data_IF_622291264345
#
_entry.id   IF_622291264345
#
_cell.length_a   1.000
_cell.length_b   1.000
_cell.length_c   1.000
_cell.angle_alpha   90.00
_cell.angle_beta   90.00
_cell.angle_gamma   90.00
#
_symmetry.space_group_name_H-M   'P 1'
#
loop_
_entity.id
_entity.type
_entity.pdbx_description
1 polymer ?
#
# COMPACT_ATOMS: atom_id res chain seq x y z
N UNK A 1 12.26 -10.57 -3.64
CA UNK A 1 11.05 -10.30 -4.70
C UNK A 1 11.86 -10.11 -5.79
N UNK A 2 12.84 -9.49 -6.30
CA UNK A 2 13.20 -9.56 -7.51
C UNK A 2 14.76 -9.40 -7.64
N UNK A 3 15.12 -10.19 -8.80
CA UNK A 3 16.64 -10.25 -9.10
C UNK A 3 17.32 -10.85 -10.55
N UNK A 4 17.92 -10.18 -10.69
CA UNK A 4 18.28 -10.43 -12.33
C UNK A 4 17.60 -10.00 -13.37
N UNK A 5 16.40 -9.25 -13.27
CA UNK A 5 15.64 -8.95 -13.91
C UNK A 5 14.05 -9.56 -13.92
N UNK A 6 14.11 -9.98 -13.31
CA UNK A 6 12.87 -11.60 -12.90
C UNK A 6 12.38 -11.05 -11.69
N UNK A 7 10.76 -11.58 -11.65
CA UNK A 7 10.27 -11.59 -10.33
C UNK A 7 10.30 -12.78 -9.69
N UNK A 8 10.45 -13.20 -8.62
CA UNK A 8 10.73 -13.92 -7.53
C UNK A 8 9.41 -14.51 -6.52
N UNK A 9 8.71 -13.58 -6.64
CA UNK A 9 6.78 -13.87 -6.18
C UNK A 9 5.85 -14.24 -6.66
N UNK A 10 4.74 -14.90 -6.32
CA UNK A 10 3.35 -14.67 -7.01
C UNK A 10 2.86 -13.74 -5.99
N UNK A 11 1.70 -13.33 -6.25
CA UNK A 11 0.75 -12.34 -5.46
C UNK A 11 -0.24 -13.60 -5.33
N UNK A 12 -0.49 -13.80 -4.14
CA UNK A 12 -1.93 -14.72 -3.73
C UNK A 12 -3.35 -13.12 -3.38
N UNK A 13 -4.28 -13.07 -4.07
CA UNK A 13 -5.55 -12.26 -3.65
C UNK A 13 -6.83 -13.44 -3.22
N UNK A 14 -7.62 -13.21 -2.13
CA UNK A 14 -9.24 -13.74 -1.71
C UNK A 14 -9.34 -13.71 -3.30
N UNK A 15 -10.52 -15.30 -3.43
CA UNK A 15 -11.41 -15.50 -4.55
C UNK A 15 -12.26 -14.53 -5.00
N UNK A 16 -12.22 -13.46 -4.46
CA UNK A 16 -13.18 -12.47 -4.59
C UNK A 16 -12.78 -11.20 -4.46
N UNK A 17 -11.79 -10.46 -4.86
CA UNK A 17 -10.87 -9.54 -4.30
C UNK A 17 -12.08 -8.50 -4.60
N UNK A 18 -11.81 -7.32 -3.30
CA UNK A 18 -11.93 -5.70 -3.72
C UNK A 18 -11.94 -5.02 -4.76
N UNK A 19 -12.40 -4.25 -5.38
CA UNK A 19 -11.56 -3.42 -6.54
C UNK A 19 -10.23 -2.65 -5.95
N UNK A 20 -10.18 -1.93 -4.05
CA UNK A 20 -9.13 -1.70 -3.73
C UNK A 20 -8.05 -3.02 -3.87
N UNK A 21 -8.24 -4.13 -3.23
CA UNK A 21 -6.87 -5.60 -2.98
C UNK A 21 -6.58 -5.23 -4.37
N UNK A 22 -7.57 -5.62 -5.46
CA UNK A 22 -6.88 -5.94 -6.70
C UNK A 22 -5.78 -4.24 -7.66
N UNK A 23 -6.20 -3.05 -7.30
CA UNK A 23 -5.65 -2.17 -7.28
C UNK A 23 -4.00 -1.98 -6.02
N UNK A 24 -4.07 -2.66 -5.24
CA UNK A 24 -3.21 -2.22 -4.17
C UNK A 24 -2.07 -4.05 -4.87
N UNK A 25 -2.53 -4.88 -5.55
CA UNK A 25 -1.42 -6.07 -6.24
C UNK A 25 -1.30 -5.01 -7.37
N UNK A 26 -1.51 -4.48 -8.01
CA UNK A 26 -1.65 -3.96 -9.60
C UNK A 26 -0.35 -2.91 -9.24
N UNK A 27 -0.43 -2.26 -8.19
CA UNK A 27 0.59 -0.63 -7.91
C UNK A 27 1.36 -1.86 -7.40
N UNK A 28 1.33 -2.71 -6.21
CA UNK A 28 2.66 -3.74 -6.22
C UNK A 28 3.45 -4.37 -6.99
N UNK A 29 3.31 -4.74 -8.04
CA UNK A 29 3.56 -4.99 -9.75
C UNK A 29 4.28 -3.64 -10.24
N UNK A 30 3.62 -2.79 -10.40
CA UNK A 30 3.99 -1.91 -10.86
C UNK A 30 5.36 -1.05 -10.93
N UNK A 31 4.95 -1.12 -9.23
CA UNK A 31 6.26 -0.18 -8.21
C UNK A 31 7.49 -1.38 -8.49
N UNK A 32 7.79 -2.40 -7.91
CA UNK A 32 8.42 -3.95 -8.52
C UNK A 32 8.69 -3.43 -9.68
N UNK A 33 8.49 -3.35 -10.89
CA UNK A 33 8.81 -3.40 -12.30
C UNK A 33 9.79 -1.75 -12.48
N UNK A 34 9.53 -0.52 -11.78
CA UNK A 34 10.26 0.43 -11.76
C UNK A 34 11.38 0.28 -10.98
N UNK A 35 11.03 -0.17 -9.42
CA UNK A 35 12.25 -0.05 -8.94
C UNK A 35 13.50 -0.89 -9.26
N UNK A 36 13.28 -2.15 -10.30
CA UNK A 36 13.87 -3.23 -11.44
C UNK A 36 14.80 -2.27 -12.30
N UNK A 37 13.97 -1.30 -12.72
CA UNK A 37 14.73 -0.21 -14.17
C UNK A 37 13.83 -0.87 -15.17
N UNK A 38 12.51 -1.93 -15.13
CA UNK A 38 11.95 -2.16 -16.25
C UNK A 38 10.64 -1.83 -16.14
N UNK A 39 10.09 -2.24 -17.65
CA UNK A 39 8.64 -1.83 -17.68
C UNK A 39 7.69 -2.65 -17.12
N UNK A 40 7.98 -3.90 -17.10
CA UNK A 40 7.44 -5.35 -17.11
C UNK A 40 8.43 -5.84 -16.10
N UNK A 41 7.98 -6.70 -15.29
CA UNK A 41 8.98 -8.36 -14.89
C UNK A 41 8.37 -9.60 -15.43
N UNK A 42 9.12 -10.14 -16.09
CA UNK A 42 9.14 -11.54 -15.86
C UNK A 42 9.05 -12.76 -15.44
N UNK A 43 8.49 -13.30 -14.65
CA UNK A 43 8.08 -14.31 -13.62
C UNK A 43 9.11 -15.33 -13.77
N UNK A 44 10.09 -15.51 -12.82
CA UNK A 44 11.32 -16.22 -13.24
C UNK A 44 10.48 -17.90 -13.12
N UNK A 45 11.13 -18.91 -13.54
CA UNK A 45 10.94 -20.22 -13.44
C UNK A 45 10.28 -21.11 -12.17
N UNK A 46 10.93 -19.97 -10.76
CA UNK A 46 10.31 -20.44 -9.65
C UNK A 46 10.22 -19.54 -8.92
N UNK A 47 8.55 -19.07 -8.27
CA UNK A 47 8.70 -18.00 -7.62
C UNK A 47 8.23 -18.58 -6.04
N UNK A 48 10.28 -18.65 -5.63
CA UNK A 48 9.84 -19.34 -3.80
C UNK A 48 8.81 -17.98 -2.94
N UNK A 49 9.09 -16.86 -3.15
CA UNK A 49 8.42 -15.83 -2.65
C UNK A 49 6.68 -15.90 -2.56
N UNK A 50 5.77 -16.16 -1.59
CA UNK A 50 4.46 -15.53 -2.02
C UNK A 50 4.14 -14.44 -0.79
N UNK A 51 3.15 -13.77 -1.75
CA UNK A 51 2.74 -12.25 -1.60
C UNK A 51 1.65 -12.29 -1.20
N UNK A 52 0.71 -12.34 0.01
CA UNK A 52 -0.56 -12.43 0.09
C UNK A 52 -0.78 -11.05 0.62
N UNK A 53 -1.90 -10.35 -0.30
CA UNK A 53 -2.85 -9.41 -0.02
C UNK A 53 -4.11 -9.00 0.55
N UNK A 54 -4.54 -7.97 1.06
CA UNK A 54 -6.08 -7.88 2.04
C UNK A 54 -6.39 -9.26 2.29
N UNK A 55 -7.67 -9.57 2.17
CA UNK A 55 -8.00 -11.09 3.37
C UNK A 55 -7.59 -12.28 2.58
N UNK A 56 -6.36 -12.43 1.91
CA UNK A 56 -5.77 -13.35 1.93
C UNK A 56 -4.20 -13.39 3.26
N UNK A 57 -4.14 -12.41 3.43
CA UNK A 57 -2.77 -12.25 4.02
C UNK A 57 -3.90 -11.83 5.47
N UNK A 58 -4.98 -11.58 6.12
CA UNK A 58 -5.54 -11.48 7.11
C UNK A 58 -5.02 -12.39 8.46
N UNK A 59 -4.77 -11.59 9.33
CA UNK A 59 -4.46 -12.35 10.93
C UNK A 59 -4.75 -11.52 11.90
N UNK A 60 -4.96 -12.53 13.72
CA UNK A 60 -5.59 -12.15 14.06
C UNK A 60 -4.93 -10.84 15.42
N UNK A 61 -3.57 -10.63 14.50
CA UNK A 61 -2.60 -9.28 15.38
C UNK A 61 -3.69 -8.35 15.22
N UNK A 62 -3.76 -8.25 13.48
CA UNK A 62 -4.73 -6.86 12.97
C UNK A 62 -5.99 -6.82 13.63
N UNK A 63 -6.18 -7.98 13.93
CA UNK A 63 -7.89 -8.04 14.28
C UNK A 63 -8.22 -7.37 15.68
N UNK A 64 -6.99 -7.64 16.55
CA UNK A 64 -6.76 -7.53 17.72
C UNK A 64 -6.71 -6.18 18.01
N UNK A 65 -5.70 -5.40 17.30
CA UNK A 65 -4.96 -4.53 17.41
C UNK A 65 -5.89 -2.86 16.66
N UNK A 66 -6.75 -3.19 15.97
CA UNK A 66 -6.48 -2.70 15.14
C UNK A 66 -8.26 -2.69 14.94
N UNK A 67 -9.26 -3.19 15.59
CA UNK A 67 -10.70 -3.46 15.17
C UNK A 67 -11.41 -1.86 15.43
N UNK A 68 -11.06 -0.88 15.84
CA UNK A 68 -11.49 0.77 16.23
C UNK A 68 -10.97 1.15 14.99
N UNK A 69 -10.34 1.05 13.89
CA UNK A 69 -9.99 2.17 13.19
C UNK A 69 -9.92 1.43 11.99
N UNK A 70 -10.80 1.91 11.15
CA UNK A 70 -10.92 1.44 9.43
C UNK A 70 -9.61 1.98 8.94
N UNK A 71 -8.88 2.78 9.06
CA UNK A 71 -7.09 2.76 8.77
C UNK A 71 -5.75 2.36 9.07
N UNK A 72 -6.10 1.10 9.77
CA UNK A 72 -4.96 0.33 10.31
C UNK A 72 -4.70 -0.71 9.37
N UNK A 73 -3.45 -0.68 9.15
CA UNK A 73 -2.66 -1.57 8.64
C UNK A 73 -1.85 -2.68 8.59
N UNK A 74 -1.62 -3.94 8.44
CA UNK A 74 -0.40 -4.98 8.61
C UNK A 74 0.74 -5.19 7.71
N UNK A 75 1.51 -5.52 8.11
CA UNK A 75 2.69 -5.55 7.63
C UNK A 75 3.70 -6.92 8.40
N UNK A 76 3.75 -8.26 7.46
CA UNK A 76 4.60 -9.18 7.92
C UNK A 76 5.58 -9.42 6.87
N UNK A 77 6.64 -9.76 7.09
CA UNK A 77 7.74 -10.42 5.76
C UNK A 77 8.64 -11.57 6.59
N UNK A 78 8.29 -12.86 6.31
CA UNK A 78 8.54 -14.02 7.40
C UNK A 78 9.15 -15.07 6.55
N UNK A 79 10.32 -15.71 5.95
CA UNK A 79 10.56 -16.46 5.65
C UNK A 79 10.35 -16.23 4.01
N UNK A 80 9.62 -17.11 3.28
CA UNK A 80 9.22 -16.78 1.86
C UNK A 80 7.84 -15.87 1.75
N UNK A 81 7.22 -15.32 2.83
CA UNK A 81 6.47 -15.21 2.65
C UNK A 81 5.91 -14.04 3.15
N UNK A 82 5.72 -12.89 2.47
CA UNK A 82 4.82 -11.47 3.11
C UNK A 82 3.84 -10.87 2.94
N UNK A 83 3.31 -10.64 3.70
CA UNK A 83 1.44 -10.43 4.34
C UNK A 83 1.22 -8.91 4.43
N UNK A 84 0.21 -8.06 3.45
CA UNK A 84 -0.07 -7.52 3.48
C UNK A 84 -1.88 -6.86 3.39
N UNK A 85 -2.06 -6.91 4.40
CA UNK A 85 -3.85 -5.98 4.83
C UNK A 85 -3.89 -5.04 5.52
N UNK A 86 -5.14 -4.43 5.85
CA UNK A 86 -5.44 -3.43 5.84
C UNK A 86 -6.96 -3.82 6.98
N UNK A 87 -7.07 -3.06 7.91
CA UNK A 87 -8.87 -2.95 8.42
C UNK A 87 -10.04 -3.19 7.44
N UNK A 88 -9.44 -2.43 6.02
CA UNK A 88 -10.38 -1.84 4.97
C UNK A 88 -10.00 -2.23 4.01
N UNK A 89 -10.11 -2.42 2.62
CA UNK A 89 -9.61 -2.51 1.22
C UNK A 89 -8.93 -1.48 1.17
N UNK A 90 -9.05 -0.31 1.21
CA UNK A 90 -8.69 0.91 1.07
C UNK A 90 -6.96 1.15 1.87
N UNK A 91 -6.92 0.57 3.09
CA UNK A 91 -5.55 0.14 4.37
C UNK A 91 -5.09 -0.54 3.87
N UNK A 92 -5.55 -1.77 2.70
CA UNK A 92 -4.76 -2.46 2.17
C UNK A 92 -3.71 -2.12 1.28
N UNK A 93 -4.16 -1.49 0.51
CA UNK A 93 -3.23 -0.30 -0.33
C UNK A 93 -2.06 0.46 0.41
N UNK A 94 -2.85 0.83 1.84
CA UNK A 94 -1.61 1.40 3.33
C UNK A 94 -0.57 0.73 2.71
N UNK A 95 -1.05 -0.62 3.54
CA UNK A 95 0.29 -1.37 3.64
C UNK A 95 1.06 -1.69 2.41
N UNK A 96 0.49 -1.69 1.08
CA UNK A 96 1.35 -1.77 0.10
C UNK A 96 2.25 -0.67 0.26
N UNK A 97 1.60 0.56 0.29
CA UNK A 97 2.07 2.50 0.21
C UNK A 97 3.43 2.27 0.98
N UNK A 98 2.98 1.41 1.90
CA UNK A 98 4.21 1.53 2.88
C UNK A 98 5.42 0.79 2.79
N UNK A 99 4.99 -0.58 2.21
CA UNK A 99 6.39 -1.32 1.98
C UNK A 99 7.25 -0.74 0.45
N UNK A 100 6.59 0.28 -0.26
CA UNK A 100 7.11 0.80 -1.50
C UNK A 100 7.70 1.66 -0.91
N UNK A 101 7.22 2.79 -0.01
CA UNK A 101 8.38 3.89 1.01
C UNK A 101 9.43 3.23 1.40
N UNK A 102 9.38 2.01 2.54
CA UNK A 102 10.87 1.46 2.91
C UNK A 102 11.68 1.04 1.81
N UNK A 103 11.09 0.61 0.47
CA UNK A 103 12.31 0.54 -0.48
C UNK A 103 12.40 1.93 -0.93
N UNK A 104 12.03 3.37 -0.65
CA UNK A 104 12.54 4.69 -1.30
C UNK A 104 11.67 4.94 -2.32
N UNK A 105 10.33 4.60 -2.66
CA UNK A 105 9.36 4.94 -3.34
C UNK A 105 9.26 6.44 -2.56
N UNK A 106 8.85 7.80 -3.21
CA UNK A 106 7.96 8.85 -2.43
C UNK A 106 7.01 9.18 -3.47
N UNK A 107 6.13 10.15 -3.00
CA UNK A 107 5.49 10.67 -4.14
C UNK A 107 5.21 12.15 -3.41
N UNK A 108 5.27 13.02 -4.00
CA UNK A 108 5.37 14.50 -3.33
C UNK A 108 4.53 15.36 -3.81
N UNK A 109 3.82 15.29 -5.24
CA UNK A 109 2.73 15.69 -5.76
C UNK A 109 2.22 14.87 -6.28
N UNK A 110 0.64 15.23 -7.05
CA UNK A 110 -0.48 14.15 -7.79
C UNK A 110 0.77 14.53 -9.64
N UNK A 111 0.67 13.02 -10.10
CA UNK A 111 1.04 12.67 -11.44
C UNK A 111 2.90 12.53 -11.18
N UNK A 112 2.78 11.74 -12.63
CA UNK A 112 4.06 11.25 -12.56
C UNK A 112 5.52 12.07 -12.34
N UNK A 113 5.23 13.27 -12.32
CA UNK A 113 6.49 14.02 -12.11
C UNK A 113 6.41 14.32 -10.61
N UNK A 114 5.97 13.62 -9.64
CA UNK A 114 5.95 13.90 -8.18
C UNK A 114 6.27 12.80 -7.88
N UNK A 115 6.52 11.68 -8.54
CA UNK A 115 7.03 10.28 -8.08
C UNK A 115 8.71 10.28 -7.95
N UNK A 116 9.27 9.77 -6.87
CA UNK A 116 10.23 9.30 -6.78
C UNK A 116 10.75 7.72 -6.67
N UNK A 117 11.31 7.17 -7.71
CA UNK A 117 11.46 5.49 -7.52
C UNK A 117 13.09 5.51 -7.89
N UNK A 118 13.60 4.54 -6.60
CA UNK A 118 15.18 4.76 -7.09
C UNK A 118 14.99 2.93 -7.90
N UNK A 119 16.24 2.79 -8.28
CA UNK A 119 16.24 2.02 -9.20
C UNK A 119 17.42 0.93 -8.04
N UNK A 120 16.92 0.25 -8.07
CA UNK A 120 17.57 -0.96 -6.44
C UNK A 120 18.51 -2.80 -7.54
N UNK A 121 17.54 -2.83 -8.42
CA UNK A 121 18.48 -3.87 -9.76
C UNK A 121 18.01 -5.14 -8.81
N UNK A 122 18.15 -5.50 -7.54
CA UNK A 122 17.17 -6.06 -6.54
C UNK A 122 16.60 -5.93 -5.71
N UNK A 123 15.33 -6.32 -5.39
CA UNK A 123 14.63 -5.72 -4.45
C UNK A 123 14.52 -7.19 -3.03
N UNK A 124 15.37 -6.99 -1.76
CA UNK A 124 15.02 -7.58 -0.84
C UNK A 124 14.13 -6.90 -0.05
N UNK A 125 13.44 -7.70 0.95
CA UNK A 125 12.93 -7.40 1.95
C UNK A 125 13.96 -8.28 3.63
N UNK A 126 13.61 -6.87 4.00
CA UNK A 126 14.02 -8.06 5.86
C UNK A 126 13.00 -7.84 6.36
N UNK A 127 13.01 -9.02 7.19
CA UNK A 127 12.10 -9.61 8.07
C UNK A 127 11.48 -8.52 8.97
N UNK A 128 10.21 -8.39 8.90
CA UNK A 128 9.02 -7.53 9.53
C UNK A 128 7.87 -8.33 9.84
N UNK A 129 7.61 -7.20 11.27
CA UNK A 129 5.77 -7.92 11.12
C UNK A 129 5.70 -6.56 12.58
N UNK A 130 4.52 -5.86 11.63
CA UNK A 130 4.03 -4.64 12.76
C UNK A 130 2.43 -4.33 12.28
N UNK A 131 1.84 -3.77 12.70
CA UNK A 131 0.58 -3.20 12.85
C UNK A 131 1.12 -1.82 12.79
N UNK A 132 0.68 -0.60 12.07
CA UNK A 132 0.38 0.89 12.03
C UNK A 132 -0.89 0.89 11.80
N UNK A 133 -0.92 2.33 13.11
CA UNK A 133 -2.36 2.56 13.36
C UNK A 133 -2.12 4.21 12.63
N UNK A 134 -3.33 5.24 12.30
CA UNK A 134 -2.91 6.06 11.86
C UNK A 134 -3.08 7.13 13.67
N UNK A 135 -1.66 8.19 13.56
CA UNK A 135 -1.78 8.67 14.56
C UNK A 135 -2.94 10.13 14.78
N UNK A 136 -3.97 10.50 13.69
CA UNK A 136 -4.66 11.14 12.84
C UNK A 136 -6.15 10.18 12.31
N UNK A 137 -7.55 10.63 12.90
CA UNK A 137 -8.18 10.06 12.07
C UNK A 137 -8.77 10.29 11.03
N UNK A 138 -8.81 11.57 10.58
CA UNK A 138 -9.00 12.69 9.49
C UNK A 138 -7.56 13.57 9.17
N UNK A 139 -7.31 12.91 7.55
CA UNK A 139 -5.96 13.17 7.31
C UNK A 139 -6.18 13.60 5.63
N UNK A 140 -6.65 14.37 5.96
CA UNK A 140 -7.44 15.12 4.50
C UNK A 140 -6.88 16.46 3.91
N UNK A 141 -6.34 17.09 2.67
CA UNK A 141 -5.97 18.21 2.83
C UNK A 141 -7.51 18.85 1.51
N UNK A 142 -7.64 19.79 1.88
CA UNK A 142 -8.98 20.55 1.57
C UNK A 142 -8.64 21.03 0.44
N UNK A 143 -7.50 21.74 -0.11
CA UNK A 143 -7.19 22.10 -1.49
C UNK A 143 -6.47 21.26 -2.64
N UNK A 144 -6.75 19.80 -2.00
CA UNK A 144 -5.95 18.84 -3.17
C UNK A 144 -6.75 19.51 -4.81
N UNK A 145 -6.44 19.18 -5.80
CA UNK A 145 -6.73 19.66 -6.85
C UNK A 145 -8.22 18.21 -7.06
N UNK A 146 -9.63 18.14 -7.51
CA UNK A 146 -10.24 16.99 -7.71
C UNK A 146 -9.64 16.27 -9.17
N UNK A 147 -9.87 15.06 -9.04
CA UNK A 147 -9.38 14.07 -10.30
C UNK A 147 -9.06 12.48 -9.65
N UNK A 148 -8.88 11.93 -10.84
CA UNK A 148 -7.26 10.67 -10.67
C UNK A 148 -6.47 10.41 -10.14
N UNK A 149 -5.49 11.45 -10.60
CA UNK A 149 -4.36 11.90 -10.43
C UNK A 149 -4.23 12.41 -8.80
N UNK A 150 -4.76 13.16 -8.06
CA UNK A 150 -4.94 13.55 -6.82
C UNK A 150 -5.49 12.59 -5.94
N UNK A 151 -6.35 11.68 -6.42
CA UNK A 151 -7.30 11.15 -5.51
C UNK A 151 -6.17 9.70 -5.52
N UNK A 152 -5.17 8.98 -6.21
CA UNK A 152 -4.22 8.57 -6.29
C UNK A 152 -3.07 8.77 -5.30
N UNK A 153 -2.81 10.01 -5.37
CA UNK A 153 -1.85 10.51 -4.99
C UNK A 153 -2.12 11.16 -3.16
N UNK A 154 -3.27 10.60 -2.79
CA UNK A 154 -3.81 11.06 -1.50
C UNK A 154 -4.05 9.46 -0.87
N UNK A 155 -3.88 8.71 -1.76
CA UNK A 155 -4.16 6.98 -1.51
C UNK A 155 -2.52 6.44 -1.34
N UNK A 156 -1.88 7.26 -1.92
CA UNK A 156 -0.44 6.89 -1.71
C UNK A 156 0.26 7.48 -0.62
N UNK A 157 -0.54 8.58 -0.79
CA UNK A 157 0.18 8.88 0.69
C UNK A 157 -0.79 8.63 2.47
N UNK A 158 -1.41 7.84 1.99
CA UNK A 158 -2.37 7.11 3.29
C UNK A 158 -3.15 8.03 3.63
N UNK A 159 -3.58 9.34 2.83
CA UNK A 159 -4.62 10.40 2.99
C UNK A 159 -5.90 9.64 3.48
N UNK A 160 -6.91 9.92 3.70
CA UNK A 160 -8.27 9.77 4.21
C UNK A 160 -9.03 9.58 5.37
N UNK A 161 -9.95 8.90 5.84
CA UNK A 161 -10.29 8.52 7.16
C UNK A 161 -11.25 9.74 7.62
N UNK A 162 -11.85 10.13 8.35
CA UNK A 162 -12.52 11.09 9.13
C UNK A 162 -12.87 11.93 8.70
N UNK A 163 -13.77 12.74 8.00
CA UNK A 163 -14.33 13.95 7.04
C UNK A 163 -14.55 14.71 8.18
N UNK A 164 -13.81 15.93 9.01
CA UNK A 164 -13.95 17.17 9.35
C UNK A 164 -15.10 17.85 8.72
N UNK A 165 -16.20 18.86 9.50
CA UNK A 165 -16.68 19.62 8.67
C UNK A 165 -15.71 20.96 8.10
N UNK A 166 -15.58 21.62 7.23
CA UNK A 166 -14.44 22.43 7.16
C UNK A 166 -14.80 24.06 8.05
N UNK A 167 -13.78 24.84 7.66
CA UNK A 167 -13.81 25.78 8.77
C UNK A 167 -15.14 26.86 8.65
N UNK A 168 -15.93 26.45 7.61
CA UNK A 168 -17.03 27.31 7.33
C UNK A 168 -18.33 26.50 8.10
N UNK A 169 -18.27 25.82 8.53
CA UNK A 169 -18.91 24.57 9.39
C UNK A 169 -19.27 25.12 10.84
N UNK A 170 -18.78 26.01 11.52
CA UNK A 170 -19.71 26.87 12.56
C UNK A 170 -20.61 26.64 13.21
N UNK A 171 -21.56 26.88 12.05
CA UNK A 171 -23.14 26.48 12.47
C UNK A 171 -23.81 25.06 12.48
N UNK A 172 -22.30 24.38 12.42
CA UNK A 172 -23.18 23.04 13.05
C UNK A 172 -22.81 22.78 14.28
N UNK A 173 -21.74 23.36 15.14
CA UNK A 173 -21.04 23.23 16.56
C UNK A 173 -21.33 23.82 17.39
N UNK A 174 -22.79 24.43 17.66
CA UNK A 174 -23.53 24.77 18.19
C UNK A 174 -24.92 24.32 18.34
#
# INVERSE_FOLDING_TARGET
LVSGGEALYQIVLPPDPDPMEQQAADELETYLAKLSGTAELPKAAETPVTVEIGRAAQNDMLRERASADESGFFIEVRDETVRLAGTSPVATCYAVYDLLEQLGCRWFMPGEIGEAVPRLGQVQLQADSRVELPDFRGRILQSLPRGEASDLWALRNKLGGEVFPGAHSWNRLV
#
